data_IF_859455073221
#
_entry.id   IF_859455073221
#
_cell.length_a   1.000
_cell.length_b   1.000
_cell.length_c   1.000
_cell.angle_alpha   90.00
_cell.angle_beta   90.00
_cell.angle_gamma   90.00
#
_symmetry.space_group_name_H-M   'P 1'
#
loop_
_entity.id
_entity.type
_entity.pdbx_description
1 polymer ?
#
# COMPACT_ATOMS: atom_id res chain seq x y z
N UNK A 1 -21.40 -2.21 -6.50
CA UNK A 1 -21.24 -0.94 -7.32
C UNK A 1 -19.80 -0.41 -6.84
N UNK A 2 -19.08 0.40 -8.26
CA UNK A 2 -17.80 0.69 -8.19
C UNK A 2 -18.05 2.70 -8.03
N UNK A 3 -17.97 3.06 -7.07
CA UNK A 3 -18.04 4.40 -7.12
C UNK A 3 -16.71 4.83 -7.76
N UNK A 4 -16.96 5.91 -8.73
CA UNK A 4 -15.76 6.31 -9.18
C UNK A 4 -16.26 8.09 -9.75
N UNK A 5 -15.10 8.52 -10.13
CA UNK A 5 -15.06 10.51 -10.62
C UNK A 5 -14.06 10.14 -11.81
N UNK A 6 -14.11 11.08 -12.37
CA UNK A 6 -13.06 11.16 -13.12
C UNK A 6 -12.26 13.10 -13.52
N UNK A 7 -11.37 13.02 -14.01
CA UNK A 7 -10.41 14.31 -13.79
C UNK A 7 -10.31 14.56 -14.77
N UNK A 8 -9.90 15.30 -15.92
CA UNK A 8 -9.97 15.67 -17.44
C UNK A 8 -9.67 16.82 -17.37
N UNK A 9 -9.18 17.47 -18.08
CA UNK A 9 -9.12 19.10 -18.61
C UNK A 9 -9.98 19.44 -19.84
N UNK A 10 -10.10 18.19 -20.81
CA UNK A 10 -10.94 17.77 -21.80
C UNK A 10 -12.57 18.28 -21.49
N UNK A 11 -13.57 18.83 -21.43
CA UNK A 11 -14.88 18.33 -21.15
C UNK A 11 -15.17 16.93 -22.15
N UNK A 12 -15.11 17.16 -23.03
CA UNK A 12 -15.52 16.25 -24.32
C UNK A 12 -14.70 14.57 -23.85
N UNK A 13 -13.66 14.61 -22.91
CA UNK A 13 -13.33 13.47 -22.54
C UNK A 13 -14.32 12.77 -21.36
N UNK A 14 -14.50 13.54 -20.73
CA UNK A 14 -15.20 13.44 -19.30
C UNK A 14 -17.07 13.47 -19.73
N UNK A 15 -17.27 13.69 -20.94
CA UNK A 15 -18.85 13.57 -21.57
C UNK A 15 -18.45 12.20 -21.99
N UNK A 16 -17.61 11.20 -22.76
CA UNK A 16 -17.01 10.01 -23.08
C UNK A 16 -16.93 8.88 -22.10
N UNK A 17 -15.94 9.13 -21.21
CA UNK A 17 -16.42 8.52 -19.96
C UNK A 17 -17.52 8.43 -19.00
N UNK A 18 -18.54 9.41 -18.55
CA UNK A 18 -19.70 9.36 -18.49
C UNK A 18 -20.74 8.20 -18.96
N UNK A 19 -20.81 8.62 -20.45
CA UNK A 19 -21.26 7.65 -21.90
C UNK A 19 -20.98 6.66 -21.61
N UNK A 20 -19.16 5.88 -21.45
CA UNK A 20 -18.94 4.79 -21.17
C UNK A 20 -19.63 4.46 -19.62
N UNK A 21 -19.23 5.10 -18.51
CA UNK A 21 -19.47 4.60 -17.03
C UNK A 21 -21.59 4.40 -17.33
N UNK A 22 -22.19 5.17 -17.94
CA UNK A 22 -23.50 4.84 -18.12
C UNK A 22 -23.98 3.76 -18.44
N UNK A 23 -23.56 3.07 -19.84
CA UNK A 23 -23.50 1.75 -20.26
C UNK A 23 -23.10 0.13 -19.61
N UNK A 24 -22.21 0.77 -18.13
CA UNK A 24 -21.93 -0.32 -17.58
C UNK A 24 -22.17 -0.78 -16.19
N UNK A 25 -22.89 -1.87 -15.85
CA UNK A 25 -23.28 -2.04 -14.46
C UNK A 25 -22.92 -2.15 -13.41
N UNK A 26 -21.32 -2.19 -13.49
CA UNK A 26 -20.69 -2.20 -12.60
C UNK A 26 -19.98 -0.97 -11.58
N UNK A 27 -19.87 -0.01 -12.58
CA UNK A 27 -19.59 1.53 -11.88
C UNK A 27 -20.47 2.81 -12.16
N UNK A 28 -20.25 3.55 -11.22
CA UNK A 28 -20.78 4.82 -10.84
C UNK A 28 -19.90 5.96 -10.83
N UNK A 29 -20.14 6.63 -12.12
CA UNK A 29 -19.66 8.01 -11.83
C UNK A 29 -20.21 9.08 -11.18
N UNK A 30 -20.12 9.15 -9.73
CA UNK A 30 -20.40 10.28 -8.75
C UNK A 30 -20.39 11.24 -9.17
N UNK A 31 -19.17 12.05 -9.95
CA UNK A 31 -18.73 13.45 -10.42
C UNK A 31 -17.45 13.08 -11.25
N UNK A 32 -17.52 14.31 -12.39
CA UNK A 32 -16.44 15.04 -13.18
C UNK A 32 -15.66 16.35 -12.87
N UNK A 33 -14.76 16.11 -13.01
CA UNK A 33 -13.46 17.43 -13.09
C UNK A 33 -13.16 18.01 -13.76
N UNK A 34 -12.75 19.33 -14.10
CA UNK A 34 -11.89 19.63 -14.91
C UNK A 34 -10.87 20.10 -14.38
N UNK A 35 -10.32 20.38 -13.08
CA UNK A 35 -9.66 21.12 -11.97
C UNK A 35 -9.04 19.98 -11.45
N UNK A 36 -7.91 19.64 -10.94
CA UNK A 36 -7.22 19.06 -10.28
C UNK A 36 -7.58 19.32 -8.75
N UNK A 37 -7.74 20.77 -8.73
CA UNK A 37 -8.09 21.23 -7.30
C UNK A 37 -9.46 21.08 -6.65
N UNK A 38 -10.24 20.93 -7.53
CA UNK A 38 -11.38 20.76 -7.12
C UNK A 38 -11.85 19.04 -7.02
N UNK A 39 -11.13 18.12 -7.62
CA UNK A 39 -11.07 16.97 -7.07
C UNK A 39 -10.55 16.79 -6.15
N UNK A 40 -9.23 16.99 -5.58
CA UNK A 40 -8.61 17.06 -4.29
C UNK A 40 -9.68 17.46 -3.19
N UNK A 41 -10.24 18.28 -3.56
CA UNK A 41 -11.16 19.04 -1.78
C UNK A 41 -12.30 18.12 -2.43
N UNK A 42 -12.76 17.45 -3.44
CA UNK A 42 -13.85 16.44 -2.95
C UNK A 42 -13.51 15.12 -2.74
N UNK A 43 -12.22 14.65 -3.08
CA UNK A 43 -11.64 13.64 -2.57
C UNK A 43 -11.12 13.58 -0.86
N UNK A 44 -11.11 14.28 -0.40
CA UNK A 44 -10.97 14.89 1.13
C UNK A 44 -12.02 14.79 1.81
N UNK A 45 -13.31 14.78 1.22
CA UNK A 45 -14.98 14.71 1.63
C UNK A 45 -15.39 13.44 1.67
N UNK A 46 -15.56 13.41 0.51
CA UNK A 46 -16.30 11.62 -0.02
C UNK A 46 -15.06 11.00 -0.65
N UNK A 47 -15.29 9.62 -0.08
CA UNK A 47 -14.22 8.51 -0.49
C UNK A 47 -15.28 8.19 -1.75
N UNK A 48 -14.22 8.05 -2.83
CA UNK A 48 -14.34 6.77 -3.74
C UNK A 48 -13.51 5.93 -4.12
N UNK A 49 -13.98 4.90 -4.98
CA UNK A 49 -13.54 3.13 -4.96
C UNK A 49 -12.22 3.80 -5.88
N UNK A 50 -12.36 4.48 -7.22
CA UNK A 50 -11.88 4.28 -8.64
C UNK A 50 -11.67 6.18 -9.14
N UNK A 51 -10.68 6.28 -9.30
CA UNK A 51 -10.43 7.34 -10.28
C UNK A 51 -10.05 7.10 -11.59
N UNK A 52 -10.92 7.59 -12.75
CA UNK A 52 -10.19 7.68 -14.11
C UNK A 52 -9.51 9.13 -14.29
N UNK A 53 -8.74 9.06 -14.71
CA UNK A 53 -7.30 10.33 -14.63
C UNK A 53 -6.43 10.58 -15.86
N UNK A 54 -6.84 11.44 -16.11
CA UNK A 54 -6.22 12.07 -17.71
C UNK A 54 -4.43 12.50 -17.20
N UNK A 55 -3.29 11.80 -17.66
CA UNK A 55 -1.79 12.14 -17.45
C UNK A 55 -1.97 13.31 -18.32
N UNK A 56 -1.90 13.79 -18.95
CA UNK A 56 -2.00 15.20 -19.61
C UNK A 56 -3.00 16.31 -19.20
N UNK A 57 -2.63 16.61 -17.90
CA UNK A 57 -3.04 18.22 -17.77
C UNK A 57 -2.43 19.33 -17.62
N UNK A 58 -2.85 20.78 -17.81
CA UNK A 58 -2.15 21.98 -17.97
C UNK A 58 -1.31 22.10 -16.46
N UNK A 59 -2.01 21.52 -15.44
CA UNK A 59 -1.62 22.59 -14.34
C UNK A 59 -0.07 21.96 -13.58
N UNK A 60 -0.51 19.96 -13.23
CA UNK A 60 0.30 18.87 -13.24
C UNK A 60 0.28 17.75 -14.01
N UNK A 61 1.03 16.81 -14.03
CA UNK A 61 0.93 15.88 -14.74
C UNK A 61 -0.22 14.71 -13.55
N UNK A 62 -1.11 13.83 -14.39
CA UNK A 62 -1.91 13.01 -13.49
C UNK A 62 -1.09 11.67 -12.77
N UNK A 63 0.09 11.52 -12.86
CA UNK A 63 0.72 10.81 -12.34
C UNK A 63 1.32 11.57 -11.37
N UNK A 64 1.95 12.68 -11.29
CA UNK A 64 2.24 13.70 -9.96
C UNK A 64 1.07 13.72 -8.82
N UNK A 65 0.38 14.31 -10.07
CA UNK A 65 -1.52 14.22 -8.95
C UNK A 65 -1.46 13.17 -8.01
N UNK A 66 -1.83 12.12 -8.34
CA UNK A 66 -2.04 10.91 -7.77
C UNK A 66 -1.13 10.49 -6.69
N UNK A 67 0.06 10.53 -6.95
CA UNK A 67 0.94 10.26 -6.22
C UNK A 67 0.85 11.50 -4.83
N UNK A 68 0.68 12.61 -5.08
CA UNK A 68 0.89 13.29 -4.17
C UNK A 68 -1.07 13.16 -3.24
N UNK A 69 -1.82 12.24 -3.59
CA UNK A 69 -2.77 11.33 -2.92
C UNK A 69 -2.64 10.85 -1.43
N UNK A 70 -2.94 11.67 -0.57
CA UNK A 70 -2.53 10.56 0.94
C UNK A 70 -3.70 9.23 0.85
N UNK A 71 -4.81 9.84 0.86
CA UNK A 71 -5.63 8.43 0.63
C UNK A 71 -5.76 7.70 -1.28
N UNK A 72 -5.20 6.82 -1.47
CA UNK A 72 -5.29 6.71 -3.01
C UNK A 72 -6.16 5.55 -3.43
N UNK A 73 -7.15 6.05 -4.07
CA UNK A 73 -8.52 5.25 -4.60
C UNK A 73 -7.51 4.57 -5.98
N UNK A 74 -8.22 3.55 -6.44
CA UNK A 74 -7.75 2.76 -7.65
C UNK A 74 -7.61 4.17 -8.70
N UNK A 75 -6.51 3.54 -9.58
CA UNK A 75 -6.53 4.29 -10.65
C UNK A 75 -6.29 3.45 -12.30
N UNK A 76 -7.38 4.35 -12.88
CA UNK A 76 -7.35 4.22 -14.41
C UNK A 76 -6.47 5.58 -15.03
N UNK A 77 -5.61 5.09 -15.66
CA UNK A 77 -5.10 6.35 -16.42
C UNK A 77 -5.98 6.16 -17.88
N UNK A 78 -5.80 7.82 -18.17
CA UNK A 78 -6.92 8.16 -19.72
C UNK A 78 -5.46 8.30 -20.32
N UNK A 79 -5.04 8.66 -21.53
CA UNK A 79 -4.04 9.27 -22.23
C UNK A 79 -4.50 9.16 -23.89
N UNK A 80 -4.06 10.29 -24.43
CA UNK A 80 -3.69 10.29 -26.46
C UNK A 80 -2.62 9.68 -26.49
N UNK A 81 -1.67 9.06 -25.60
CA UNK A 81 -0.19 8.87 -26.44
C UNK A 81 -0.02 7.03 -25.82
N UNK A 82 0.25 6.28 -26.85
CA UNK A 82 0.41 4.92 -27.09
C UNK A 82 2.16 4.72 -25.92
N UNK A 83 2.94 5.72 -26.04
CA UNK A 83 3.73 5.61 -25.17
C UNK A 83 3.66 5.44 -23.46
N UNK A 84 2.85 6.23 -23.18
CA UNK A 84 2.39 6.31 -21.49
C UNK A 84 2.46 4.79 -21.17
N UNK A 85 1.31 3.74 -22.04
CA UNK A 85 1.41 2.86 -21.51
C UNK A 85 2.72 1.71 -21.51
N UNK A 86 3.99 1.66 -21.84
CA UNK A 86 4.91 1.35 -22.12
C UNK A 86 6.15 1.44 -21.40
N UNK A 87 6.44 2.68 -20.66
CA UNK A 87 7.38 3.41 -19.81
C UNK A 87 6.95 3.53 -18.39
N UNK A 88 7.19 2.81 -17.60
CA UNK A 88 7.69 2.72 -16.27
C UNK A 88 7.34 4.17 -15.07
N UNK A 89 5.67 4.28 -15.20
CA UNK A 89 5.49 5.12 -14.18
C UNK A 89 5.44 4.05 -13.08
N UNK A 90 5.89 3.93 -12.41
CA UNK A 90 6.19 3.34 -11.09
C UNK A 90 5.03 3.67 -9.74
N UNK A 91 3.88 3.87 -10.34
CA UNK A 91 2.46 3.86 -9.71
C UNK A 91 1.49 2.38 -10.46
N UNK A 92 1.19 1.65 -8.68
CA UNK A 92 0.54 0.98 -9.28
C UNK A 92 -1.00 0.89 -9.86
N UNK A 93 -1.26 1.20 -11.06
CA UNK A 93 -2.43 1.53 -11.93
C UNK A 93 -3.24 0.08 -11.88
N UNK A 94 -4.37 0.49 -12.11
CA UNK A 94 -5.39 -0.58 -12.34
C UNK A 94 -4.82 -1.04 -13.81
N UNK A 95 -5.55 0.02 -14.67
CA UNK A 95 -4.86 0.06 -16.22
C UNK A 95 -4.68 1.66 -16.75
N UNK A 96 -4.57 1.29 -18.01
CA UNK A 96 -4.47 2.69 -18.85
C UNK A 96 -4.99 2.40 -20.22
N UNK A 97 -6.10 3.41 -20.46
CA UNK A 97 -6.87 4.04 -21.68
C UNK A 97 -6.20 4.85 -22.49
N UNK A 98 -6.65 4.33 -23.16
CA UNK A 98 -6.09 5.00 -25.01
C UNK A 98 -6.93 5.81 -25.50
N UNK A 99 -7.35 7.17 -25.85
CA UNK A 99 -8.05 8.00 -26.21
C UNK A 99 -8.04 7.84 -28.48
N UNK A 100 -9.05 7.44 -28.46
CA UNK A 100 -10.05 7.66 -28.17
C UNK A 100 -10.97 5.88 -27.71
N UNK A 101 -11.25 6.05 -26.44
CA UNK A 101 -11.71 5.22 -25.24
C UNK A 101 -12.34 4.15 -26.34
N UNK A 102 -12.60 2.96 -26.35
CA UNK A 102 -13.20 2.18 -27.18
C UNK A 102 -13.92 1.60 -25.78
N UNK A 103 -15.67 0.95 -25.72
CA UNK A 103 -16.63 0.36 -25.21
C UNK A 103 -15.39 -1.23 -24.68
N UNK A 104 -15.03 -1.76 -25.38
CA UNK A 104 -14.53 -3.12 -24.43
C UNK A 104 -13.32 -2.92 -23.68
N UNK A 105 -12.43 -2.13 -24.12
CA UNK A 105 -11.42 -1.82 -23.40
C UNK A 105 -11.83 -1.22 -22.03
N UNK A 106 -12.47 0.12 -22.21
CA UNK A 106 -13.35 0.29 -20.46
C UNK A 106 -13.92 -0.77 -20.35
N UNK A 107 -14.25 -1.63 -20.81
CA UNK A 107 -15.44 -2.63 -19.65
C UNK A 107 -13.81 -3.24 -19.20
N UNK A 108 -13.29 -4.12 -19.98
CA UNK A 108 -11.85 -5.22 -19.06
C UNK A 108 -11.08 -4.23 -18.07
N UNK A 109 -11.20 -2.90 -18.14
CA UNK A 109 -10.23 -2.16 -17.18
C UNK A 109 -11.45 -1.84 -15.61
N UNK A 110 -12.67 -1.81 -15.88
CA UNK A 110 -13.95 -1.83 -15.47
C UNK A 110 -13.82 -3.12 -14.37
N UNK A 111 -13.47 -4.26 -15.47
CA UNK A 111 -13.92 -5.54 -14.55
C UNK A 111 -11.88 -5.74 -13.64
N UNK A 112 -10.98 -5.07 -14.11
CA UNK A 112 -9.68 -4.93 -13.16
C UNK A 112 -10.10 -4.60 -11.97
N UNK A 113 -10.76 -3.36 -12.22
CA UNK A 113 -10.52 -2.89 -10.69
C UNK A 113 -11.87 -3.75 -10.16
N UNK A 114 -13.15 -4.37 -10.24
CA UNK A 114 -14.20 -5.32 -9.93
C UNK A 114 -13.54 -6.76 -9.49
N UNK A 115 -12.46 -7.10 -10.01
CA UNK A 115 -11.58 -8.13 -9.42
C UNK A 115 -10.70 -7.90 -8.30
N UNK A 116 -9.93 -6.79 -7.99
CA UNK A 116 -9.75 -5.86 -7.14
C UNK A 116 -10.14 -5.82 -6.09
N UNK A 117 -11.68 -5.48 -6.14
CA UNK A 117 -12.61 -5.23 -4.97
C UNK A 117 -13.07 -6.19 -4.41
N UNK A 118 -13.73 -7.18 -5.09
CA UNK A 118 -14.49 -8.56 -5.09
C UNK A 118 -13.03 -9.78 -4.40
N UNK A 119 -11.79 -9.35 -4.27
CA UNK A 119 -10.74 -9.81 -3.33
C UNK A 119 -11.18 -9.49 -2.53
N UNK A 120 -11.51 -10.49 -0.94
CA UNK A 120 -12.03 -9.69 0.26
C UNK A 120 -10.75 -8.69 0.13
N UNK A 121 -10.97 -7.31 1.31
CA UNK A 121 -10.24 -6.35 1.45
C UNK A 121 -8.77 -6.93 2.44
N UNK A 122 -8.38 -8.31 1.74
CA UNK A 122 -6.69 -8.90 1.51
C UNK A 122 -5.82 -8.57 0.51
N UNK A 123 -6.77 -7.59 -0.40
CA UNK A 123 -5.94 -6.34 -1.27
C UNK A 123 -4.82 -5.62 -0.93
N UNK A 124 -4.60 -5.53 -0.23
CA UNK A 124 -3.50 -5.08 0.29
C UNK A 124 -2.66 -6.47 0.29
N UNK A 125 -1.48 -6.80 -1.00
CA UNK A 125 -0.82 -7.32 -0.66
C UNK A 125 -0.09 -7.34 0.79
N UNK A 126 -0.02 -8.12 1.36
CA UNK A 126 0.13 -8.65 3.13
C UNK A 126 1.52 -7.74 2.97
N UNK A 127 2.10 -6.60 3.41
CA UNK A 127 3.36 -5.98 3.35
C UNK A 127 4.59 -6.82 3.67
N UNK A 128 4.94 -7.06 2.69
CA UNK A 128 6.23 -7.76 2.65
C UNK A 128 6.97 -7.11 2.61
N UNK A 129 8.52 -8.11 3.16
CA UNK A 129 9.90 -7.67 3.20
C UNK A 129 10.35 -8.96 2.03
N UNK A 130 11.67 -8.49 1.03
CA UNK A 130 12.29 -9.38 0.37
C UNK A 130 13.95 -9.28 0.66
N UNK A 131 13.67 -11.21 1.66
CA UNK A 131 15.56 -11.24 2.36
C UNK A 131 16.25 -12.36 1.54
N UNK A 132 17.53 -12.09 1.45
CA UNK A 132 18.32 -12.71 0.81
C UNK A 132 19.24 -13.78 1.85
N UNK A 133 18.67 -15.12 1.33
CA UNK A 133 19.06 -16.22 2.38
C UNK A 133 19.57 -17.24 2.26
N UNK A 134 20.32 -18.13 2.15
CA UNK A 134 20.64 -19.10 1.20
C UNK A 134 20.35 -19.68 -0.53
N UNK A 135 21.23 -18.40 -0.85
CA UNK A 135 21.08 -17.94 -2.51
C UNK A 135 19.85 -17.82 -2.82
N UNK A 136 18.94 -17.36 -2.27
CA UNK A 136 16.95 -17.29 -2.63
C UNK A 136 17.21 -15.89 -2.05
N UNK A 137 15.85 -15.77 -2.66
CA UNK A 137 15.24 -14.11 -2.29
C UNK A 137 14.03 -14.88 -1.95
N UNK A 138 13.76 -14.93 -0.50
CA UNK A 138 12.84 -15.18 0.32
C UNK A 138 11.54 -13.86 0.55
N UNK A 139 10.19 -13.85 -0.02
CA UNK A 139 9.22 -13.19 0.16
C UNK A 139 8.47 -13.59 1.46
N UNK A 140 8.78 -12.35 2.42
CA UNK A 140 7.85 -13.01 3.70
C UNK A 140 7.28 -11.97 4.11
N UNK A 141 5.59 -11.98 4.43
CA UNK A 141 4.72 -11.63 4.75
C UNK A 141 4.85 -11.20 6.20
N UNK A 142 4.74 -9.16 6.38
CA UNK A 142 4.69 -9.22 7.83
C UNK A 142 4.30 -9.81 8.83
N UNK A 143 3.22 -9.76 8.42
CA UNK A 143 2.10 -10.60 9.41
C UNK A 143 2.40 -11.72 10.12
N UNK A 144 3.36 -12.53 9.06
CA UNK A 144 3.77 -14.08 9.21
C UNK A 144 5.06 -13.73 10.52
N UNK A 145 5.92 -12.55 10.79
CA UNK A 145 6.86 -12.41 10.85
C UNK A 145 6.66 -12.86 13.12
N UNK A 146 7.13 -13.48 13.40
CA UNK A 146 6.88 -13.94 15.17
C UNK A 146 7.62 -13.09 15.86
N UNK A 147 9.15 -12.60 15.46
CA UNK A 147 9.96 -12.13 15.77
C UNK A 147 11.09 -12.00 15.16
N UNK A 148 12.18 -11.24 15.42
CA UNK A 148 13.40 -11.01 14.36
C UNK A 148 14.21 -11.41 15.77
N UNK A 149 15.42 -12.36 15.29
CA UNK A 149 16.43 -12.08 16.73
C UNK A 149 18.05 -11.73 16.10
N UNK A 150 18.77 -11.07 16.36
CA UNK A 150 20.06 -10.89 15.90
C UNK A 150 21.35 -11.97 16.75
N UNK A 151 22.28 -12.18 15.79
CA UNK A 151 23.27 -13.28 16.05
C UNK A 151 24.31 -12.64 15.45
N UNK A 152 25.02 -12.17 16.03
CA UNK A 152 26.26 -11.32 15.44
C UNK A 152 25.91 -10.87 14.56
N UNK A 153 27.15 -10.96 12.83
CA UNK A 153 26.20 -10.21 11.55
C UNK A 153 25.37 -11.08 10.96
N UNK A 154 24.60 -11.81 11.94
CA UNK A 154 23.34 -12.50 11.14
C UNK A 154 22.09 -12.14 11.95
N UNK A 155 20.86 -12.28 11.17
CA UNK A 155 19.58 -11.95 11.50
C UNK A 155 18.89 -13.55 11.50
N UNK A 156 18.01 -13.92 12.56
CA UNK A 156 17.14 -14.82 12.22
C UNK A 156 15.63 -14.12 12.39
N UNK A 157 15.06 -14.37 11.32
CA UNK A 157 13.32 -14.20 11.54
C UNK A 157 12.97 -15.22 11.42
N UNK A 158 11.74 -15.19 12.66
CA UNK A 158 10.56 -16.04 12.85
C UNK A 158 9.53 -16.22 12.49
N UNK A 159 9.17 -17.48 11.86
CA UNK A 159 7.93 -17.20 10.79
C UNK A 159 7.09 -18.36 11.12
N UNK A 160 5.72 -18.09 11.30
CA UNK A 160 4.79 -18.94 11.68
C UNK A 160 4.24 -19.92 11.02
N UNK A 161 4.40 -21.16 11.56
CA UNK A 161 4.20 -21.98 10.60
C UNK A 161 5.44 -22.67 9.88
N UNK A 162 6.68 -21.89 9.33
CA UNK A 162 7.89 -22.13 8.96
C UNK A 162 8.95 -21.95 9.80
N UNK A 163 9.67 -22.40 9.08
CA UNK A 163 11.11 -22.76 9.34
C UNK A 163 11.70 -21.33 9.46
N UNK A 164 12.67 -20.39 10.44
CA UNK A 164 13.33 -19.65 10.48
C UNK A 164 13.98 -19.37 9.46
N UNK A 165 14.17 -18.15 8.63
CA UNK A 165 15.06 -17.63 7.75
C UNK A 165 16.37 -16.59 8.66
N UNK A 166 17.67 -17.49 8.36
CA UNK A 166 18.75 -16.98 8.94
C UNK A 166 19.27 -16.04 7.10
N UNK A 167 19.79 -14.86 7.48
CA UNK A 167 20.15 -13.72 6.85
C UNK A 167 21.15 -12.67 7.30
N UNK A 168 22.26 -12.69 6.39
CA UNK A 168 23.57 -11.86 7.00
C UNK A 168 23.35 -10.48 6.66
N UNK A 169 22.69 -9.83 7.76
CA UNK A 169 22.37 -8.41 7.98
C UNK A 169 22.60 -7.81 8.95
N UNK A 170 22.74 -6.61 9.18
CA UNK A 170 22.21 -5.90 10.46
C UNK A 170 20.78 -5.66 11.46
N UNK A 171 20.85 -6.07 12.42
CA UNK A 171 19.74 -5.05 12.96
C UNK A 171 19.00 -4.16 12.53
N UNK A 172 19.99 -3.24 12.49
CA UNK A 172 20.02 -1.58 11.93
C UNK A 172 19.24 -1.91 10.42
N UNK A 173 20.07 -2.65 9.37
CA UNK A 173 19.13 -2.50 8.17
C UNK A 173 17.71 -3.05 8.18
N UNK A 174 17.28 -4.44 8.94
CA UNK A 174 16.68 -5.11 8.73
C UNK A 174 15.12 -4.16 9.20
N UNK A 175 15.46 -3.12 10.36
CA UNK A 175 14.78 -2.17 11.15
C UNK A 175 14.42 -0.90 10.07
N UNK A 176 15.02 -0.61 8.83
CA UNK A 176 14.94 0.51 7.71
C UNK A 176 14.16 -0.04 6.71
N UNK A 177 13.88 -1.34 6.58
CA UNK A 177 12.77 -2.34 6.01
C UNK A 177 11.74 -2.31 6.27
N UNK A 178 11.47 -2.21 7.91
CA UNK A 178 10.20 -2.80 8.24
C UNK A 178 9.45 -1.38 8.45
N UNK A 179 8.30 -1.29 8.41
CA UNK A 179 7.30 -0.20 9.27
C UNK A 179 7.36 0.44 11.07
N UNK A 180 7.68 1.44 10.74
CA UNK A 180 7.92 1.77 12.21
C UNK A 180 6.71 1.73 13.00
N UNK A 181 5.53 1.91 12.31
CA UNK A 181 4.06 1.73 12.75
C UNK A 181 3.81 -0.19 13.75
N UNK A 182 4.53 -0.26 13.02
CA UNK A 182 4.26 -2.49 12.75
C UNK A 182 5.27 -2.93 14.18
N UNK A 183 6.62 -2.38 13.72
CA UNK A 183 7.62 -3.38 13.98
C UNK A 183 8.41 -2.29 15.18
N UNK A 184 9.16 -2.82 16.65
CA UNK A 184 9.50 -1.68 17.36
C UNK A 184 10.79 -2.49 17.84
N UNK A 185 11.96 -2.02 17.58
CA UNK A 185 13.63 -2.84 18.41
C UNK A 185 13.21 -2.74 19.93
N UNK A 186 13.11 -3.26 20.99
CA UNK A 186 12.80 -3.19 22.14
C UNK A 186 14.62 -4.11 22.49
N UNK A 187 15.41 -4.32 21.98
CA UNK A 187 16.69 -4.93 22.68
C UNK A 187 17.94 -5.08 21.36
N UNK A 188 19.23 -4.94 21.66
CA UNK A 188 20.58 -4.64 20.78
C UNK A 188 19.85 -6.27 19.77
N UNK A 189 19.34 -7.20 20.31
CA UNK A 189 19.17 -8.45 19.42
C UNK A 189 17.76 -8.70 19.38
N UNK A 190 16.99 -7.88 19.52
CA UNK A 190 15.22 -8.45 19.48
C UNK A 190 14.16 -6.86 18.76
N UNK A 191 14.31 -7.49 17.48
CA UNK A 191 12.86 -6.60 16.98
C UNK A 191 11.57 -7.24 17.24
N UNK A 192 10.35 -6.75 17.52
CA UNK A 192 8.86 -7.87 17.79
C UNK A 192 7.97 -6.84 16.67
N UNK A 193 6.94 -7.52 16.73
CA UNK A 193 5.49 -6.65 15.68
C UNK A 193 4.68 -6.16 17.15
N UNK A 194 4.26 -4.93 17.32
CA UNK A 194 3.97 -4.48 18.24
C UNK A 194 2.55 -4.99 18.21
N UNK A 195 1.87 -5.76 17.15
CA UNK A 195 0.25 -6.06 17.10
C UNK A 195 0.84 -7.36 17.84
N UNK A 196 1.68 -8.37 17.88
CA UNK A 196 1.78 -9.82 18.56
C UNK A 196 1.90 -9.64 20.47
N UNK A 197 1.93 -8.27 21.21
CA UNK A 197 2.44 -7.84 22.01
C UNK A 197 1.48 -8.62 23.18
N UNK A 198 1.56 -9.68 23.52
CA UNK A 198 0.84 -9.81 25.22
C UNK A 198 0.80 -8.96 26.36
N UNK A 199 1.36 -9.04 26.96
CA UNK A 199 1.89 -8.09 28.14
C UNK A 199 3.17 -7.29 28.14
N UNK A 200 3.38 -6.24 28.59
CA UNK A 200 4.33 -5.67 29.13
C UNK A 200 4.52 -5.33 30.80
N UNK A 201 5.89 -6.12 30.90
CA UNK A 201 6.67 -5.89 32.67
C UNK A 201 7.86 -4.93 32.20
N UNK A 202 8.03 -4.43 33.69
CA UNK A 202 9.11 -3.58 33.35
C UNK A 202 10.34 -3.97 33.16
N UNK A 203 11.02 -4.94 32.43
CA UNK A 203 11.71 -4.70 31.99
C UNK A 203 11.81 -6.29 30.62
N UNK A 204 10.88 -6.34 30.58
CA UNK A 204 10.09 -7.86 29.82
C UNK A 204 9.07 -7.52 28.58
N UNK A 205 8.92 -7.62 27.67
CA UNK A 205 8.02 -8.09 26.61
C UNK A 205 7.48 -9.60 26.30
N UNK A 206 6.35 -9.42 26.28
CA UNK A 206 5.74 -10.76 26.81
C UNK A 206 5.08 -11.05 25.07
N UNK A 207 4.96 -11.98 24.50
CA UNK A 207 4.48 -12.71 22.93
C UNK A 207 3.89 -14.31 23.42
N UNK A 208 3.24 -14.43 23.44
CA UNK A 208 2.03 -15.25 24.47
C UNK A 208 3.03 -15.92 25.25
N UNK A 209 3.61 -17.22 25.77
CA UNK A 209 4.13 -17.17 26.50
C UNK A 209 5.83 -17.04 26.88
N UNK A 210 6.10 -16.20 25.31
CA UNK A 210 7.34 -16.31 25.31
C UNK A 210 7.91 -14.57 25.86
N UNK A 211 9.27 -14.56 26.86
CA UNK A 211 9.64 -13.62 27.12
C UNK A 211 10.85 -12.91 26.07
N UNK A 212 10.87 -11.66 26.53
CA UNK A 212 11.81 -10.61 25.87
C UNK A 212 12.38 -10.05 26.47
N UNK A 213 14.07 -9.82 26.32
CA UNK A 213 14.06 -8.95 27.60
C UNK A 213 14.31 -7.07 26.80
N UNK A 214 13.64 -6.43 27.39
CA UNK A 214 14.03 -4.47 27.12
C UNK A 214 15.30 -4.47 28.16
N UNK A 215 16.07 -3.60 26.65
CA UNK A 215 17.14 -3.09 26.79
C UNK A 215 17.17 -1.74 27.41
N UNK A 216 17.92 -1.06 28.55
CA UNK A 216 17.64 0.27 28.72
C UNK A 216 17.48 1.23 27.68
N UNK A 217 18.41 0.82 26.94
CA UNK A 217 18.44 2.41 25.59
C UNK A 217 17.35 2.50 24.98
N UNK A 218 16.29 0.92 24.69
CA UNK A 218 15.49 1.03 24.19
C UNK A 218 13.77 1.26 24.92
N UNK A 219 14.18 1.55 26.52
CA UNK A 219 12.66 1.73 27.29
C UNK A 219 12.10 2.94 26.95
N UNK A 220 12.71 4.11 26.41
CA UNK A 220 11.92 5.08 26.30
C UNK A 220 11.21 5.04 25.02
N UNK A 221 11.63 4.19 24.34
CA UNK A 221 10.58 4.22 22.96
C UNK A 221 9.42 3.05 23.18
N UNK A 222 9.58 2.07 23.77
CA UNK A 222 8.64 1.21 24.17
C UNK A 222 7.67 2.27 25.03
N UNK A 223 7.99 2.07 25.84
CA UNK A 223 7.12 3.27 26.76
C UNK A 223 6.24 4.01 25.87
N UNK A 224 6.64 5.50 24.86
CA UNK A 224 5.91 5.86 24.54
C UNK A 224 4.92 5.12 23.41
N UNK A 225 5.21 4.04 22.60
CA UNK A 225 4.54 3.36 21.73
C UNK A 225 3.28 2.93 22.68
N UNK A 226 3.19 2.18 23.28
CA UNK A 226 2.32 1.39 24.50
C UNK A 226 1.53 2.40 25.13
N UNK A 227 1.98 3.98 25.48
CA UNK A 227 1.13 5.15 25.82
C UNK A 227 -0.15 5.70 25.06
N UNK A 228 0.95 5.71 23.17
CA UNK A 228 0.07 6.14 22.49
C UNK A 228 -0.90 5.05 21.50
N UNK A 229 -0.72 4.14 21.82
CA UNK A 229 -1.63 3.13 20.92
C UNK A 229 -2.57 2.36 21.89
N UNK A 230 -2.60 2.81 23.60
CA UNK A 230 -3.35 2.18 24.36
C UNK A 230 -3.41 0.81 24.56
N UNK A 231 -2.08 0.06 24.84
CA UNK A 231 -2.39 -0.98 24.97
C UNK A 231 -2.26 -1.46 26.60
#
# INVERSE_FOLDING_TARGET
MIKAIAIDDEPLALTILEHLCSKNTDVVLDKTFTSQQEALNYLEKFPVDLIFLDIQMPENDGVSFYKSLQNKPLVIFTTAFDSYAVEGFNVDAVDYLLKPIAYERFETAVEKVKRLKQLPVSGVEDPFILIRADYKLNKIYLKNILFIEGLDDYIQIHIEGKSKIVARMSMKNIMEQLPLSDFIRIHRSFIIPVQRITSVQSKFIFINEQEFPVGDTYKTTVLQLLTDKKI
#
